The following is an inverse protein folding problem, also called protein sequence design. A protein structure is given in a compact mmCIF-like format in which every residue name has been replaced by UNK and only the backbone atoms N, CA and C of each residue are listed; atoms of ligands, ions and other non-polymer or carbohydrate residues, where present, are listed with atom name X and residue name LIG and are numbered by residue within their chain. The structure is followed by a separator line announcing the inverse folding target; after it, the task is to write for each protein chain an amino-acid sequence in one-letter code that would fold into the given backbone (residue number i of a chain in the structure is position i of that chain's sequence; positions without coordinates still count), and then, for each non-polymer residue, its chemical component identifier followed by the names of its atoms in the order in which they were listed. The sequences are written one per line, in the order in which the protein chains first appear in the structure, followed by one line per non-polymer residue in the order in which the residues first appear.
data_IF_425810723759
#
_entry.id   IF_425810723759
#
_cell.length_a   1.000
_cell.length_b   1.000
_cell.length_c   1.000
_cell.angle_alpha   90.00
_cell.angle_beta   90.00
_cell.angle_gamma   90.00
#
_symmetry.space_group_name_H-M   'P 1'
#
loop_
_entity.id
_entity.type
_entity.pdbx_description
1 polymer ?
#
# COMPACT_ATOMS: atom_id res chain seq x y z
N UNK A 1 11.51 1.40 -6.59
CA UNK A 1 10.07 0.56 -6.78
C UNK A 1 8.80 0.95 -5.86
N UNK A 2 7.84 1.02 -5.83
CA UNK A 2 6.59 1.38 -4.96
C UNK A 2 5.46 0.47 -5.35
N UNK A 3 4.74 0.49 -4.46
CA UNK A 3 3.14 -0.53 -4.51
C UNK A 3 2.21 0.56 -4.28
N UNK A 4 1.34 0.82 -4.95
CA UNK A 4 0.31 1.68 -4.61
C UNK A 4 -1.12 0.56 -5.18
N UNK A 5 -2.04 0.60 -3.37
CA UNK A 5 -2.73 -0.35 -3.96
C UNK A 5 -4.26 0.45 -2.09
N UNK A 6 -5.08 1.47 -3.65
CA UNK A 6 -5.67 2.07 -2.74
C UNK A 6 -6.96 1.32 -2.78
N UNK A 7 -7.59 0.76 -1.49
CA UNK A 7 -8.43 0.58 -1.05
C UNK A 7 -9.84 1.33 -0.98
N UNK A 8 -10.95 0.87 -1.69
CA UNK A 8 -12.30 1.74 -0.85
C UNK A 8 -12.79 1.37 0.54
N UNK A 9 -13.10 2.14 1.59
CA UNK A 9 -12.95 1.65 2.77
C UNK A 9 -14.11 1.44 2.93
N UNK A 10 -15.29 1.25 2.14
CA UNK A 10 -16.58 0.90 2.49
C UNK A 10 -17.07 -0.04 1.72
N UNK A 11 -16.58 -0.79 1.32
CA UNK A 11 -15.97 -2.30 0.91
C UNK A 11 -15.56 -3.37 1.79
N UNK A 12 -16.39 -3.24 3.19
CA UNK A 12 -15.80 -4.61 3.82
C UNK A 12 -15.50 -5.82 3.88
N UNK A 13 -14.27 -5.87 3.65
CA UNK A 13 -13.03 -7.52 3.28
C UNK A 13 -12.53 -7.53 4.32
N UNK A 14 -12.38 -7.02 5.41
CA UNK A 14 -11.37 -6.88 6.90
C UNK A 14 -10.55 -8.25 6.78
N UNK A 15 -10.75 -8.95 6.36
CA UNK A 15 -10.02 -10.50 6.10
C UNK A 15 -9.69 -10.76 4.69
N UNK A 16 -9.63 -10.07 3.87
CA UNK A 16 -9.56 -10.73 2.26
C UNK A 16 -8.29 -10.85 1.98
N UNK A 17 -7.76 -12.09 2.13
CA UNK A 17 -6.37 -12.95 1.64
C UNK A 17 -5.74 -12.16 0.67
N UNK A 18 -6.18 -11.90 -0.18
CA UNK A 18 -5.25 -10.94 -1.48
C UNK A 18 -4.50 -9.58 -0.54
N UNK A 19 -5.54 -8.60 0.30
CA UNK A 19 -4.82 -7.91 1.08
C UNK A 19 -3.41 -8.12 1.85
N UNK A 20 -3.59 -9.22 2.70
CA UNK A 20 -3.02 -9.55 3.45
C UNK A 20 -1.30 -10.52 2.82
N UNK A 21 -1.32 -10.72 1.54
CA UNK A 21 -0.66 -11.25 0.52
C UNK A 21 0.24 -10.24 0.13
N UNK A 22 -0.64 -8.84 -0.54
CA UNK A 22 0.73 -7.73 -0.79
C UNK A 22 1.06 -7.43 0.22
N UNK A 23 0.14 -6.82 1.48
CA UNK A 23 1.31 -6.42 2.29
C UNK A 23 2.62 -6.99 3.00
N UNK A 24 1.97 -8.83 3.11
CA UNK A 24 3.14 -9.98 3.38
C UNK A 24 4.41 -9.56 2.30
N UNK A 25 4.25 -9.29 1.13
CA UNK A 25 5.42 -9.40 -0.05
C UNK A 25 6.23 -7.99 0.27
N UNK A 26 5.26 -6.96 0.46
CA UNK A 26 5.93 -5.85 0.84
C UNK A 26 6.68 -6.01 1.88
N UNK A 27 6.57 -5.74 2.94
CA UNK A 27 6.89 -6.33 4.22
C UNK A 27 8.64 -7.13 3.86
N UNK A 28 8.37 -8.04 3.06
CA UNK A 28 9.55 -9.44 3.22
C UNK A 28 10.62 -8.71 2.14
N UNK A 29 10.11 -7.43 1.51
CA UNK A 29 11.30 -6.96 0.54
C UNK A 29 11.38 -5.52 1.20
N UNK A 30 11.20 -5.27 2.14
CA UNK A 30 11.33 -3.75 2.35
C UNK A 30 10.69 -2.31 1.53
N UNK A 31 9.56 -3.01 0.74
CA UNK A 31 8.94 -1.96 -0.27
C UNK A 31 8.59 -1.15 0.46
N UNK A 32 8.00 -0.14 -0.20
CA UNK A 32 7.29 0.99 -0.33
C UNK A 32 5.80 0.40 -0.84
N UNK A 33 4.66 0.83 0.05
CA UNK A 33 3.19 0.14 0.00
C UNK A 33 2.49 1.34 0.41
N UNK A 34 1.73 2.27 -0.87
CA UNK A 34 0.51 3.02 -0.18
C UNK A 34 -0.48 1.92 -0.55
N UNK A 35 -1.43 2.38 1.10
CA UNK A 35 -2.90 1.79 0.68
C UNK A 35 -3.68 3.05 0.70
N UNK A 36 -3.62 4.38 1.09
CA UNK A 36 -4.20 4.96 0.82
C UNK A 36 -3.61 6.54 0.31
N UNK A 37 -4.29 7.62 -0.06
CA UNK A 37 -3.59 8.74 -0.95
C UNK A 37 -3.14 9.52 0.17
N UNK A 38 -2.97 9.84 1.20
CA UNK A 38 -2.07 10.28 2.06
C UNK A 38 -0.57 9.91 2.27
N UNK A 39 -0.70 8.52 2.16
CA UNK A 39 0.72 7.33 2.12
C UNK A 39 1.06 7.53 0.79
N UNK A 40 0.64 7.62 -0.15
CA UNK A 40 0.55 7.71 -1.66
C UNK A 40 1.49 9.13 -1.87
N UNK A 41 1.30 10.54 -1.30
CA UNK A 41 1.87 11.65 -1.80
C UNK A 41 3.29 11.74 -0.69
N UNK A 42 3.21 11.04 0.68
CA UNK A 42 4.50 10.87 0.95
C UNK A 42 5.71 9.97 0.38
N UNK A 43 5.31 8.89 -0.31
CA UNK A 43 5.77 7.79 -0.89
C UNK A 43 6.35 9.27 -2.50
N UNK A 44 5.41 9.60 -2.86
CA UNK A 44 6.01 10.04 -4.32
C UNK A 44 6.75 11.38 -3.78
N UNK A 45 6.85 12.26 -2.71
CA UNK A 45 7.19 13.26 -2.37
C UNK A 45 8.62 12.63 -1.78
N UNK A 46 8.84 11.83 -0.89
CA UNK A 46 9.82 11.26 -0.73
C UNK A 46 10.84 11.14 -1.82
N UNK A 47 10.45 10.97 -3.02
CA UNK A 47 11.35 10.75 -4.18
C UNK A 47 11.20 11.35 -5.42
N UNK A 48 10.49 12.83 -5.01
CA UNK A 48 10.96 13.95 -6.02
C UNK A 48 12.25 14.73 -5.38
N UNK A 49 13.18 14.31 -5.47
CA UNK A 49 14.92 14.97 -5.59
C UNK A 49 15.42 15.04 -6.70
#
# INVERSE_FOLDING_TARGET
DAVFFLVEPLDKHPHDPVFQAIQRVCKVHNGPLATNVATADLIISTHSV
#
